data_IF_621840430667
#
_entry.id   IF_621840430667
#
_cell.length_a   1.000
_cell.length_b   1.000
_cell.length_c   1.000
_cell.angle_alpha   90.00
_cell.angle_beta   90.00
_cell.angle_gamma   90.00
#
_symmetry.space_group_name_H-M   'P 1'
#
loop_
_entity.id
_entity.type
_entity.pdbx_description
1 polymer ?
#
# COMPACT_ATOMS: atom_id res chain seq x y z
N UNK A 1 60.74 33.22 3.17
CA UNK A 1 61.69 33.85 4.12
C UNK A 1 62.27 32.42 4.72
N UNK A 2 63.47 32.45 3.76
CA UNK A 2 64.82 32.62 4.74
C UNK A 2 65.48 31.72 5.26
N UNK A 3 66.30 30.78 5.11
CA UNK A 3 67.60 30.96 4.88
C UNK A 3 68.73 29.89 5.39
N UNK A 4 69.20 29.76 4.77
CA UNK A 4 70.77 28.99 4.71
C UNK A 4 71.17 28.53 5.67
N UNK A 5 72.14 27.97 5.86
CA UNK A 5 73.84 27.49 5.21
C UNK A 5 74.41 27.08 6.07
N UNK A 6 75.35 26.40 5.37
CA UNK A 6 77.12 26.19 5.12
C UNK A 6 77.76 25.04 5.64
N UNK A 7 78.18 24.25 5.35
CA UNK A 7 79.48 23.86 4.66
C UNK A 7 80.79 23.32 5.61
N UNK A 8 81.62 23.08 4.73
CA UNK A 8 82.65 22.39 5.49
C UNK A 8 82.75 21.02 5.04
N UNK A 9 83.79 20.76 4.17
CA UNK A 9 85.04 20.29 3.67
C UNK A 9 86.58 19.70 4.27
N UNK A 10 86.49 18.72 3.79
CA UNK A 10 87.97 18.60 3.97
C UNK A 10 88.21 16.50 3.55
N UNK A 11 88.92 16.53 2.37
CA UNK A 11 89.99 15.97 1.64
C UNK A 11 90.39 14.26 2.47
N UNK A 12 90.54 13.25 1.48
CA UNK A 12 91.48 13.15 1.31
C UNK A 12 91.96 11.86 0.92
N UNK A 13 92.15 11.40 -0.61
CA UNK A 13 93.13 10.22 -1.06
C UNK A 13 92.54 8.79 -0.97
N UNK A 14 92.59 8.08 -1.62
CA UNK A 14 92.77 6.57 -2.33
C UNK A 14 93.55 5.96 -1.82
N UNK A 15 93.89 4.81 -2.43
CA UNK A 15 93.54 4.16 -3.90
C UNK A 15 92.99 2.23 -3.48
N UNK A 16 92.72 1.79 -4.29
CA UNK A 16 93.12 -0.05 -4.75
C UNK A 16 91.71 -0.04 -4.19
N UNK A 17 90.78 -0.68 -5.45
CA UNK A 17 89.82 -1.51 -5.88
C UNK A 17 90.71 -2.94 -5.74
N UNK A 18 89.80 -3.83 -5.45
CA UNK A 18 89.91 -5.37 -6.39
C UNK A 18 89.24 -5.15 -7.13
N UNK A 19 89.33 -5.42 -8.11
CA UNK A 19 88.03 -5.91 -9.33
C UNK A 19 87.40 -7.82 -9.44
N UNK A 20 87.30 -7.97 -8.00
CA UNK A 20 87.15 -9.17 -6.87
C UNK A 20 85.66 -9.32 -6.76
N UNK A 21 85.29 -8.65 -6.68
CA UNK A 21 83.58 -7.91 -5.76
C UNK A 21 82.80 -8.19 -6.79
N UNK A 22 83.13 -7.83 -8.41
CA UNK A 22 81.76 -8.15 -9.38
C UNK A 22 82.01 -9.51 -10.18
N UNK A 23 83.14 -10.53 -9.96
CA UNK A 23 83.66 -11.52 -10.39
C UNK A 23 82.51 -12.52 -9.30
N UNK A 24 82.14 -12.40 -8.10
CA UNK A 24 81.24 -13.06 -6.86
C UNK A 24 79.83 -13.27 -7.35
N UNK A 25 79.51 -11.46 -7.80
CA UNK A 25 77.99 -11.27 -7.87
C UNK A 25 77.67 -12.07 -8.94
N UNK A 26 78.31 -12.85 -9.92
CA UNK A 26 78.07 -13.63 -11.58
C UNK A 26 77.85 -14.95 -11.05
N UNK A 27 78.34 -15.56 -9.99
CA UNK A 27 78.71 -16.86 -9.91
C UNK A 27 77.01 -17.25 -9.29
N UNK A 28 76.15 -16.89 -8.81
CA UNK A 28 75.10 -17.01 -7.68
C UNK A 28 73.43 -17.07 -8.52
N UNK A 29 73.68 -16.95 -9.74
CA UNK A 29 72.53 -17.02 -10.70
C UNK A 29 72.57 -19.22 -10.07
N UNK A 30 72.11 -19.16 -9.33
CA UNK A 30 71.50 -20.65 -9.49
C UNK A 30 70.87 -20.93 -10.35
N UNK A 31 71.51 -21.53 -11.55
CA UNK A 31 70.39 -22.29 -12.83
C UNK A 31 69.37 -23.20 -11.66
N UNK A 32 68.16 -22.54 -11.99
CA UNK A 32 67.14 -23.40 -11.50
C UNK A 32 66.89 -24.70 -12.54
N UNK A 33 67.99 -25.47 -12.42
CA UNK A 33 67.85 -27.25 -13.08
C UNK A 33 66.24 -27.04 -13.17
N UNK A 34 65.59 -27.11 -14.05
CA UNK A 34 64.66 -27.27 -14.36
C UNK A 34 63.94 -28.87 -14.01
N UNK A 35 63.18 -28.98 -13.06
CA UNK A 35 62.57 -30.19 -12.23
C UNK A 35 62.33 -31.43 -13.52
N UNK A 36 61.61 -30.72 -14.78
CA UNK A 36 61.44 -31.23 -16.06
C UNK A 36 62.87 -32.55 -16.50
N UNK A 37 63.78 -32.00 -16.67
CA UNK A 37 64.69 -32.59 -16.84
C UNK A 37 65.11 -34.33 -16.46
N UNK A 38 64.40 -34.28 -15.20
CA UNK A 38 64.64 -35.72 -14.42
C UNK A 38 63.20 -36.76 -14.87
N UNK A 39 62.40 -36.29 -15.46
CA UNK A 39 61.06 -37.10 -16.08
C UNK A 39 61.51 -38.10 -17.50
N UNK A 40 61.15 -39.10 -17.33
CA UNK A 40 61.29 -39.87 -18.34
C UNK A 40 60.21 -39.62 -19.56
N UNK A 41 60.30 -39.65 -21.07
CA UNK A 41 59.22 -38.98 -22.63
C UNK A 41 58.36 -39.48 -21.96
N UNK A 42 58.12 -40.33 -21.20
CA UNK A 42 56.69 -41.45 -20.86
C UNK A 42 56.11 -40.37 -19.75
N UNK A 43 56.61 -40.14 -18.69
CA UNK A 43 56.28 -39.09 -17.49
C UNK A 43 55.57 -37.66 -18.01
N UNK A 44 56.24 -37.32 -18.82
CA UNK A 44 56.32 -35.92 -19.42
C UNK A 44 54.96 -36.07 -20.10
N UNK A 45 54.64 -37.04 -21.19
CA UNK A 45 53.68 -37.43 -22.21
C UNK A 45 52.14 -37.39 -21.01
N UNK A 46 52.56 -38.04 -20.38
CA UNK A 46 51.53 -38.56 -19.16
C UNK A 46 51.00 -37.51 -18.45
N UNK A 47 51.86 -36.49 -18.32
CA UNK A 47 51.57 -35.36 -17.18
C UNK A 47 50.92 -34.44 -18.47
N UNK A 48 51.54 -33.64 -19.68
CA UNK A 48 51.13 -33.38 -20.51
C UNK A 48 49.72 -33.56 -20.63
N UNK A 49 49.01 -34.50 -21.17
CA UNK A 49 47.79 -35.15 -20.85
C UNK A 49 47.05 -34.81 -20.55
N UNK A 50 47.95 -35.16 -18.75
CA UNK A 50 46.92 -34.70 -17.26
C UNK A 50 46.61 -33.19 -16.96
N UNK A 51 47.50 -32.47 -17.56
CA UNK A 51 47.69 -31.17 -17.87
C UNK A 51 46.33 -30.02 -18.60
N UNK A 52 46.37 -31.00 -19.62
CA UNK A 52 45.13 -30.58 -20.76
C UNK A 52 44.13 -31.18 -19.99
N UNK A 53 43.81 -32.47 -19.68
CA UNK A 53 42.28 -32.74 -19.52
C UNK A 53 41.97 -32.11 -18.04
N UNK A 54 42.75 -31.78 -17.24
CA UNK A 54 42.54 -30.84 -16.15
C UNK A 54 42.20 -29.37 -16.33
N UNK A 55 42.84 -28.88 -17.69
CA UNK A 55 42.66 -27.13 -18.37
C UNK A 55 41.22 -27.30 -19.24
N UNK A 56 40.82 -28.57 -19.70
CA UNK A 56 39.84 -28.86 -20.68
C UNK A 56 38.62 -28.49 -19.60
N UNK A 57 38.62 -29.58 -18.32
CA UNK A 57 37.47 -29.85 -17.30
C UNK A 57 37.33 -28.37 -16.84
N UNK A 58 38.60 -27.72 -16.62
CA UNK A 58 38.47 -26.09 -15.81
C UNK A 58 37.99 -25.78 -16.44
N UNK A 59 38.31 -25.22 -17.96
CA UNK A 59 37.67 -24.54 -18.81
C UNK A 59 35.88 -24.74 -19.08
N UNK A 60 35.76 -25.95 -19.54
CA UNK A 60 34.50 -26.46 -19.81
C UNK A 60 33.16 -26.47 -18.20
N UNK A 61 34.17 -26.26 -17.12
CA UNK A 61 33.44 -26.58 -15.64
C UNK A 61 33.02 -24.84 -15.40
N UNK A 62 34.21 -23.80 -16.15
CA UNK A 62 34.31 -22.34 -15.44
C UNK A 62 32.67 -21.68 -16.42
N UNK A 63 33.03 -22.06 -17.85
CA UNK A 63 32.24 -21.87 -18.74
C UNK A 63 30.42 -22.10 -18.56
N UNK A 64 30.60 -23.49 -18.02
CA UNK A 64 29.55 -24.01 -17.88
C UNK A 64 28.36 -23.82 -16.34
N UNK A 65 29.46 -23.12 -15.61
CA UNK A 65 28.88 -22.41 -13.95
C UNK A 65 28.53 -20.69 -14.38
N UNK A 66 29.33 -20.44 -15.63
CA UNK A 66 29.17 -18.94 -15.86
C UNK A 66 27.71 -18.46 -16.45
N UNK A 67 27.59 -19.30 -17.48
CA UNK A 67 26.57 -19.72 -18.53
C UNK A 67 25.11 -20.48 -17.89
N UNK A 68 25.46 -20.95 -16.93
CA UNK A 68 24.31 -21.86 -16.20
C UNK A 68 23.67 -20.37 -14.69
N UNK A 69 24.21 -20.14 -14.01
CA UNK A 69 24.58 -18.65 -13.71
C UNK A 69 23.58 -17.39 -14.15
N UNK A 70 24.53 -17.57 -15.31
CA UNK A 70 23.20 -16.24 -16.08
C UNK A 70 22.06 -17.02 -16.58
N UNK A 71 22.01 -17.88 -17.22
CA UNK A 71 20.71 -18.51 -17.53
C UNK A 71 19.51 -18.66 -16.12
N UNK A 72 20.05 -19.47 -15.27
CA UNK A 72 19.28 -19.54 -14.20
C UNK A 72 19.05 -17.39 -13.34
N UNK A 73 19.55 -16.78 -13.66
CA UNK A 73 19.16 -15.32 -13.22
C UNK A 73 18.44 -14.66 -14.48
N UNK A 74 18.86 -14.56 -14.96
CA UNK A 74 17.76 -14.74 -16.82
C UNK A 74 16.26 -14.87 -16.33
N UNK A 75 16.34 -16.44 -16.12
CA UNK A 75 15.04 -17.14 -15.52
C UNK A 75 14.59 -16.68 -14.54
N UNK A 76 15.06 -16.40 -13.27
CA UNK A 76 14.26 -15.88 -12.20
C UNK A 76 13.81 -14.31 -12.02
N UNK A 77 14.58 -13.30 -12.91
CA UNK A 77 14.25 -12.19 -13.51
C UNK A 77 12.72 -11.89 -14.67
N UNK A 78 12.93 -12.93 -15.36
CA UNK A 78 11.53 -13.53 -16.23
C UNK A 78 10.55 -13.77 -15.26
N UNK A 79 10.93 -14.65 -14.72
CA UNK A 79 9.65 -15.00 -13.39
C UNK A 79 8.95 -14.11 -12.79
N UNK A 80 9.54 -13.42 -12.11
CA UNK A 80 9.47 -11.77 -11.19
C UNK A 80 8.75 -11.53 -12.31
N UNK A 81 9.43 -10.78 -13.64
CA UNK A 81 8.59 -9.64 -14.21
C UNK A 81 7.25 -10.55 -14.49
N UNK A 82 6.83 -11.56 -14.92
CA UNK A 82 5.64 -12.49 -14.86
C UNK A 82 5.10 -12.23 -13.87
N UNK A 83 5.18 -12.67 -12.90
CA UNK A 83 4.39 -12.49 -11.23
C UNK A 83 3.92 -11.02 -10.79
N UNK A 84 4.94 -10.07 -11.54
CA UNK A 84 4.56 -8.64 -11.40
C UNK A 84 3.64 -8.53 -12.24
N UNK A 85 3.51 -8.33 -13.52
CA UNK A 85 2.62 -8.15 -14.77
C UNK A 85 1.26 -8.99 -14.40
N UNK A 86 1.39 -10.19 -13.77
CA UNK A 86 0.39 -11.00 -13.71
C UNK A 86 -0.56 -10.10 -12.60
N UNK A 87 -0.22 -9.85 -11.40
CA UNK A 87 -0.96 -9.14 -10.33
C UNK A 87 -0.88 -7.89 -10.57
N UNK A 88 -0.15 -7.21 -11.48
CA UNK A 88 -0.88 -5.81 -12.14
C UNK A 88 -1.87 -5.75 -12.66
N UNK A 89 -2.54 -6.93 -13.26
CA UNK A 89 -3.55 -7.00 -14.49
C UNK A 89 -4.24 -7.12 -13.35
N UNK A 90 -4.29 -8.11 -12.39
CA UNK A 90 -5.42 -8.67 -11.27
C UNK A 90 -5.82 -7.70 -10.75
N UNK A 91 -5.16 -6.35 -10.52
CA UNK A 91 -5.55 -5.16 -9.99
C UNK A 91 -6.08 -4.32 -10.72
N UNK A 92 -5.35 -4.29 -11.60
CA UNK A 92 -5.84 -3.17 -13.04
C UNK A 92 -7.48 -3.69 -13.47
N UNK A 93 -7.96 -5.03 -13.74
CA UNK A 93 -9.35 -5.73 -13.87
C UNK A 93 -10.07 -5.31 -12.41
N UNK A 94 -9.41 -5.81 -11.23
CA UNK A 94 -10.29 -5.34 -9.71
C UNK A 94 -11.07 -4.49 -10.16
N UNK A 95 -10.06 -3.20 -10.18
CA UNK A 95 -9.78 -1.64 -10.29
C UNK A 95 -11.53 -1.42 -11.41
N UNK A 96 -11.40 -1.58 -12.69
CA UNK A 96 -11.82 -1.21 -13.69
C UNK A 96 -13.58 -1.77 -13.54
N UNK A 97 -13.72 -3.19 -13.22
CA UNK A 97 -14.75 -3.60 -12.68
C UNK A 97 -15.79 -2.94 -11.33
N UNK A 98 -14.89 -2.32 -10.37
CA UNK A 98 -15.55 -1.78 -9.13
C UNK A 98 -16.30 -0.41 -10.12
N UNK A 99 -15.40 0.40 -10.99
CA UNK A 99 -15.49 1.82 -11.32
C UNK A 99 -16.67 1.39 -12.13
N UNK A 100 -17.09 0.45 -13.15
CA UNK A 100 -17.78 0.14 -13.91
C UNK A 100 -18.93 -0.15 -12.95
N UNK A 101 -19.46 -0.94 -12.02
CA UNK A 101 -20.30 -1.01 -11.44
C UNK A 101 -20.33 0.29 -10.65
N UNK A 102 -19.26 1.06 -9.74
CA UNK A 102 -19.96 2.47 -9.07
C UNK A 102 -21.16 2.74 -10.25
N UNK A 103 -20.30 3.37 -11.70
CA UNK A 103 -21.21 4.53 -12.69
C UNK A 103 -22.59 3.52 -13.01
N UNK A 104 -22.77 2.26 -13.14
CA UNK A 104 -23.88 1.63 -13.31
C UNK A 104 -25.03 1.67 -11.99
N UNK A 105 -24.50 1.48 -11.26
CA UNK A 105 -25.25 1.75 -9.71
C UNK A 105 -25.76 2.65 -9.58
N UNK A 106 -24.84 4.02 -9.75
CA UNK A 106 -25.27 5.71 -9.94
C UNK A 106 -26.27 5.90 -10.80
N UNK A 107 -26.31 5.18 -11.84
CA UNK A 107 -27.55 5.05 -13.05
C UNK A 107 -28.89 4.90 -12.92
N UNK A 108 -28.63 3.68 -12.14
CA UNK A 108 -30.01 2.56 -11.99
C UNK A 108 -30.72 3.63 -10.90
N UNK A 109 -32.06 2.95 -10.87
CA UNK A 109 -33.42 3.42 -10.22
C UNK A 109 -33.21 3.17 -8.08
N UNK A 110 -32.19 2.40 -8.24
CA UNK A 110 -31.82 1.54 -6.65
C UNK A 110 -31.34 2.63 -5.73
N UNK A 111 -30.27 3.49 -6.41
CA UNK A 111 -29.10 4.75 -5.85
C UNK A 111 -29.96 5.84 -5.78
N UNK A 112 -30.04 6.36 -6.41
CA UNK A 112 -30.87 7.64 -6.42
C UNK A 112 -32.19 7.30 -5.84
N UNK A 113 -32.62 6.62 -5.47
CA UNK A 113 -33.93 6.08 -4.53
C UNK A 113 -33.73 6.24 -3.39
N UNK A 114 -32.88 5.55 -3.05
CA UNK A 114 -32.43 5.23 -1.90
C UNK A 114 -31.56 6.74 -1.20
N UNK A 115 -31.08 6.97 -2.16
CA UNK A 115 -30.80 8.61 -1.61
C UNK A 115 -31.57 9.69 -1.26
N UNK A 116 -32.53 9.59 -2.06
CA UNK A 116 -33.55 10.51 -1.96
C UNK A 116 -34.38 10.15 -0.62
N UNK A 117 -34.26 9.11 -0.17
CA UNK A 117 -35.26 8.36 0.75
C UNK A 117 -34.28 9.06 2.00
N UNK A 118 -33.08 8.67 2.17
CA UNK A 118 -32.33 8.68 3.24
C UNK A 118 -32.10 10.23 3.37
N UNK A 119 -31.97 10.99 2.62
CA UNK A 119 -31.82 12.47 2.32
C UNK A 119 -33.55 13.07 3.61
N UNK A 120 -34.62 12.53 2.65
CA UNK A 120 -35.67 13.01 3.49
C UNK A 120 -35.79 12.82 5.04
N UNK A 121 -35.69 11.61 5.18
CA UNK A 121 -35.68 10.81 6.38
C UNK A 121 -34.63 11.26 7.12
N UNK A 122 -33.28 11.86 6.98
CA UNK A 122 -32.32 12.58 7.87
C UNK A 122 -33.15 14.01 7.79
N UNK A 123 -33.67 14.45 7.10
CA UNK A 123 -34.25 16.18 6.93
C UNK A 123 -35.45 15.92 7.99
N UNK A 124 -36.10 15.23 8.09
CA UNK A 124 -36.97 14.85 8.97
C UNK A 124 -36.88 15.08 10.67
N UNK A 125 -35.59 14.46 10.83
CA UNK A 125 -35.29 14.27 11.70
C UNK A 125 -34.30 15.27 12.67
N UNK A 126 -34.13 16.93 11.77
CA UNK A 126 -33.69 18.06 12.03
C UNK A 126 -34.21 18.06 13.82
N UNK A 127 -35.52 18.06 14.08
CA UNK A 127 -35.65 18.33 15.13
C UNK A 127 -36.15 17.28 16.32
N UNK A 128 -35.17 15.96 15.96
CA UNK A 128 -35.28 15.13 16.90
C UNK A 128 -34.91 15.26 18.24
N UNK A 129 -35.38 15.08 19.22
CA UNK A 129 -35.41 15.29 20.41
C UNK A 129 -34.13 14.23 21.28
N UNK A 130 -33.08 14.84 21.57
CA UNK A 130 -31.89 14.01 22.27
C UNK A 130 -31.83 14.30 23.68
N UNK A 131 -32.09 13.40 24.52
CA UNK A 131 -32.18 13.83 25.82
C UNK A 131 -30.98 13.77 26.66
N UNK A 132 -30.32 14.24 27.94
CA UNK A 132 -29.06 14.13 28.28
C UNK A 132 -28.24 12.97 28.23
N UNK A 133 -29.39 11.89 29.12
CA UNK A 133 -28.78 10.51 29.18
C UNK A 133 -28.17 10.08 27.98
N UNK A 134 -28.99 10.51 26.62
CA UNK A 134 -28.66 10.20 25.21
C UNK A 134 -27.37 10.51 24.82
N UNK A 135 -27.18 11.91 25.23
CA UNK A 135 -26.34 12.53 25.12
C UNK A 135 -24.98 12.18 25.88
N UNK A 136 -25.11 11.77 27.16
CA UNK A 136 -24.21 11.43 27.90
C UNK A 136 -23.93 9.82 26.75
N UNK A 137 -24.46 9.14 26.38
CA UNK A 137 -24.30 7.15 26.22
C UNK A 137 -23.15 7.55 24.45
N UNK A 138 -23.74 8.94 23.93
CA UNK A 138 -23.11 9.51 22.93
C UNK A 138 -21.92 9.80 22.99
N UNK A 139 -21.36 10.85 24.05
CA UNK A 139 -20.08 11.06 24.73
C UNK A 139 -19.45 9.57 25.22
N UNK A 140 -19.90 8.72 25.65
CA UNK A 140 -19.32 7.76 26.65
C UNK A 140 -18.63 6.73 25.51
N UNK A 141 -19.62 6.62 24.37
CA UNK A 141 -19.20 5.72 22.95
C UNK A 141 -17.90 6.35 22.28
N UNK A 142 -18.39 7.97 22.30
CA UNK A 142 -16.81 8.24 21.37
C UNK A 142 -15.54 8.49 22.05
N UNK A 143 -15.69 8.27 23.99
CA UNK A 143 -14.31 8.11 24.34
C UNK A 143 -14.04 6.37 24.38
N UNK A 144 -14.69 5.76 24.46
CA UNK A 144 -14.18 4.15 24.09
C UNK A 144 -13.55 4.18 22.63
N UNK A 145 -14.70 4.68 21.87
CA UNK A 145 -14.10 4.31 20.51
C UNK A 145 -12.95 4.76 19.98
N UNK A 146 -11.88 5.98 20.56
CA UNK A 146 -11.14 6.90 20.18
C UNK A 146 -10.32 7.15 21.36
N UNK A 147 -10.06 6.00 22.35
CA UNK A 147 -9.71 6.17 23.14
C UNK A 147 -8.06 5.20 22.87
N UNK A 148 -6.69 6.07 23.00
CA UNK A 148 -5.83 5.56 22.50
C UNK A 148 -5.49 5.92 21.01
N UNK A 149 -6.50 6.23 20.18
CA UNK A 149 -6.64 6.27 19.01
C UNK A 149 -5.52 7.71 18.85
N UNK A 150 -4.69 7.88 17.73
CA UNK A 150 -4.12 9.04 17.34
C UNK A 150 -2.97 9.82 18.28
N UNK A 151 -2.55 10.77 18.28
CA UNK A 151 -1.97 11.69 19.52
C UNK A 151 -2.77 12.49 20.26
N UNK A 152 -2.57 12.33 21.59
CA UNK A 152 -2.74 12.43 22.75
C UNK A 152 -3.36 14.06 22.88
N UNK A 153 -3.21 14.77 21.49
CA UNK A 153 -3.73 15.80 21.24
C UNK A 153 -5.65 15.87 20.89
N UNK A 154 -6.20 14.58 20.19
CA UNK A 154 -7.29 14.29 19.92
C UNK A 154 -8.31 14.79 20.68
N UNK A 155 -8.74 16.31 20.32
CA UNK A 155 -10.47 16.12 21.13
C UNK A 155 -11.47 15.53 20.41
N UNK A 156 -11.76 14.85 21.34
CA UNK A 156 -12.84 13.52 21.43
C UNK A 156 -14.32 14.23 21.25
N UNK A 157 -14.29 15.55 22.44
CA UNK A 157 -15.74 15.91 21.94
C UNK A 157 -16.01 16.61 21.08
N UNK A 158 -15.00 17.19 20.35
CA UNK A 158 -15.16 18.13 18.88
C UNK A 158 -15.34 17.08 17.46
N UNK A 159 -15.24 15.29 17.58
CA UNK A 159 -15.75 14.23 16.94
C UNK A 159 -17.05 14.12 17.42
N UNK A 160 -17.81 14.50 18.33
CA UNK A 160 -19.10 14.15 18.49
C UNK A 160 -19.68 15.10 17.43
N UNK A 161 -21.46 14.44 16.38
CA UNK A 161 -22.03 15.55 15.82
C UNK A 161 -22.66 16.26 16.43
N UNK A 162 -22.92 17.29 16.10
CA UNK A 162 -23.27 18.27 16.87
C UNK A 162 -24.97 18.82 16.33
N UNK A 163 -25.33 18.21 15.06
CA UNK A 163 -26.99 18.20 14.55
C UNK A 163 -27.68 17.03 15.16
N UNK A 164 -29.08 17.44 16.17
CA UNK A 164 -29.99 16.19 16.38
C UNK A 164 -30.19 14.99 15.61
N UNK A 165 -30.21 15.41 14.19
CA UNK A 165 -30.27 14.59 13.25
C UNK A 165 -29.12 13.48 13.28
N UNK A 166 -27.86 13.43 13.14
CA UNK A 166 -26.97 12.73 13.33
C UNK A 166 -26.77 12.28 14.48
N UNK A 167 -26.86 12.74 16.09
CA UNK A 167 -26.70 12.27 17.37
C UNK A 167 -27.85 11.49 17.07
N UNK A 168 -29.47 11.45 16.84
CA UNK A 168 -30.09 10.54 16.72
C UNK A 168 -30.16 9.10 15.97
N UNK A 169 -29.75 9.46 14.60
CA UNK A 169 -28.89 8.18 14.14
C UNK A 169 -28.05 7.30 14.49
N UNK A 170 -27.07 8.57 15.19
CA UNK A 170 -25.56 7.41 15.76
C UNK A 170 -26.57 6.63 17.18
N UNK A 171 -27.13 7.36 18.19
CA UNK A 171 -27.88 6.56 19.01
C UNK A 171 -28.50 5.10 18.80
N UNK A 172 -29.75 5.34 17.66
CA UNK A 172 -30.34 4.10 16.71
C UNK A 172 -29.09 3.13 16.36
N UNK A 173 -28.64 3.24 15.61
CA UNK A 173 -27.76 2.95 14.49
C UNK A 173 -26.64 2.41 15.02
N UNK A 174 -25.41 3.46 15.46
CA UNK A 174 -23.89 3.01 15.83
C UNK A 174 -23.35 2.80 16.93
N UNK A 175 -24.37 3.65 17.80
CA UNK A 175 -24.06 3.10 19.30
C UNK A 175 -24.98 1.98 19.88
N UNK A 176 -25.77 1.67 19.15
CA UNK A 176 -26.88 0.82 19.78
C UNK A 176 -26.18 -0.82 19.01
N UNK A 177 -25.28 -0.74 17.58
CA UNK A 177 -24.79 -1.55 17.56
C UNK A 177 -22.96 -1.47 16.97
N UNK A 178 -22.80 -1.73 17.80
CA UNK A 178 -20.97 -1.30 17.68
C UNK A 178 -20.13 -2.28 17.27
N UNK A 179 -20.77 -2.95 17.28
CA UNK A 179 -20.10 -4.57 16.18
C UNK A 179 -20.32 -4.13 14.81
N UNK A 180 -19.68 -4.64 13.95
CA UNK A 180 -19.70 -4.04 12.61
C UNK A 180 -20.90 -5.18 11.72
N UNK A 181 -20.72 -6.83 12.05
CA UNK A 181 -21.68 -7.47 11.91
C UNK A 181 -23.30 -7.38 12.24
N UNK A 182 -23.47 -6.77 13.46
CA UNK A 182 -24.70 -6.36 14.30
C UNK A 182 -25.08 -4.57 13.14
N UNK A 183 -24.06 -3.94 13.36
CA UNK A 183 -24.35 -2.82 12.23
C UNK A 183 -25.12 -2.77 11.30
N UNK A 184 -23.68 -3.74 10.63
CA UNK A 184 -24.74 -3.81 8.66
C UNK A 184 -26.12 -4.38 8.55
N UNK A 185 -26.53 -4.92 9.71
CA UNK A 185 -28.13 -6.31 9.92
C UNK A 185 -28.83 -5.08 10.42
N UNK A 186 -28.32 -4.09 11.59
CA UNK A 186 -29.45 -3.45 11.82
C UNK A 186 -30.26 -2.36 11.76
N UNK A 187 -31.63 -2.57 12.23
CA UNK A 187 -32.82 -1.95 11.63
C UNK A 187 -33.60 -1.28 13.08
N UNK A 188 -33.69 -0.76 13.45
CA UNK A 188 -34.20 0.30 14.50
C UNK A 188 -35.81 -0.11 14.23
N UNK A 189 -36.71 -0.25 15.62
CA UNK A 189 -37.69 0.12 15.48
C UNK A 189 -38.50 1.04 15.77
N UNK A 190 -37.91 2.30 15.30
CA UNK A 190 -38.01 3.90 15.40
C UNK A 190 -39.40 4.88 14.91
N UNK A 191 -39.99 4.08 13.89
CA UNK A 191 -40.86 4.88 13.63
C UNK A 191 -40.36 5.58 12.17
N UNK A 192 -38.79 6.45 12.46
CA UNK A 192 -38.33 7.42 11.81
C UNK A 192 -38.77 7.10 10.37
N UNK A 193 -38.66 8.04 9.07
CA UNK A 193 -38.69 7.73 7.80
C UNK A 193 -37.33 7.09 7.37
N UNK A 194 -36.29 7.53 8.07
CA UNK A 194 -34.91 6.69 7.76
C UNK A 194 -34.81 5.64 7.96
N UNK A 195 -35.68 5.20 9.22
CA UNK A 195 -35.68 3.59 9.42
C UNK A 195 -36.55 2.85 8.32
N UNK A 196 -37.19 3.48 7.53
CA UNK A 196 -38.18 2.90 6.77
C UNK A 196 -37.35 2.64 5.55
N UNK A 197 -36.67 4.11 5.44
CA UNK A 197 -35.94 4.00 4.11
C UNK A 197 -34.33 3.05 4.56
N UNK A 198 -34.18 2.92 5.48
CA UNK A 198 -33.04 1.22 5.80
C UNK A 198 -33.58 0.41 5.83
N UNK A 199 -35.13 -0.53 5.75
CA UNK A 199 -35.80 -1.49 6.07
C UNK A 199 -35.15 -1.93 4.53
N UNK A 200 -35.86 -1.12 3.47
CA UNK A 200 -35.67 -0.94 2.13
C UNK A 200 -34.28 -0.89 1.35
N UNK A 201 -33.55 -0.67 1.79
CA UNK A 201 -32.38 0.02 1.09
C UNK A 201 -31.06 -0.86 1.48
N UNK A 202 -31.11 -1.19 2.63
CA UNK A 202 -29.67 -1.45 3.31
C UNK A 202 -29.54 -3.33 3.15
N UNK A 203 -30.56 -3.90 2.52
CA UNK A 203 -30.27 -4.99 2.10
C UNK A 203 -29.15 -4.56 0.68
N UNK A 204 -29.33 -4.25 -0.33
CA UNK A 204 -29.08 -3.73 -1.42
C UNK A 204 -27.24 -3.67 -1.07
N UNK A 205 -27.04 -2.60 -0.45
CA UNK A 205 -25.92 -1.85 -0.17
C UNK A 205 -25.05 -2.95 0.90
N UNK A 206 -25.23 -3.85 1.31
CA UNK A 206 -25.13 -4.91 2.62
C UNK A 206 -24.48 -5.87 1.36
N UNK A 207 -24.97 -6.29 0.22
CA UNK A 207 -24.80 -6.93 -0.36
C UNK A 207 -23.25 -6.98 -0.96
N UNK A 208 -23.56 -5.46 -1.41
CA UNK A 208 -22.09 -4.72 -1.99
C UNK A 208 -21.19 -4.98 -1.29
N UNK A 209 -21.16 -4.22 0.11
CA UNK A 209 -19.65 -4.06 0.81
C UNK A 209 -19.32 -5.30 1.42
N UNK A 210 -20.07 -6.15 1.48
CA UNK A 210 -19.65 -7.82 2.00
C UNK A 210 -18.69 -8.75 0.64
N UNK A 211 -20.09 -8.85 -0.31
CA UNK A 211 -19.16 -9.65 -1.58
C UNK A 211 -18.00 -8.38 -1.82
N UNK A 212 -17.92 -7.52 -2.28
CA UNK A 212 -16.67 -6.67 -2.41
C UNK A 212 -15.72 -6.21 -1.32
N UNK A 213 -16.30 -6.70 -0.18
CA UNK A 213 -15.05 -7.08 1.09
C UNK A 213 -14.97 -5.21 0.99
N UNK A 214 -15.30 -4.08 0.80
CA UNK A 214 -15.16 -3.12 0.99
C UNK A 214 -14.93 -2.67 2.69
N UNK A 215 -14.24 -1.31 2.49
CA UNK A 215 -14.38 -0.92 4.48
C UNK A 215 -15.87 -0.39 4.53
N UNK A 216 -16.26 0.21 3.72
CA UNK A 216 -18.02 1.26 3.71
C UNK A 216 -18.58 1.60 2.43
N UNK A 217 -19.87 1.77 2.50
CA UNK A 217 -20.29 2.17 1.25
C UNK A 217 -20.94 3.69 2.14
N UNK A 218 -20.72 5.12 1.20
CA UNK A 218 -21.85 6.28 1.70
C UNK A 218 -22.86 6.53 0.54
N UNK A 219 -23.57 6.80 0.90
CA UNK A 219 -24.71 7.61 0.29
C UNK A 219 -24.42 9.25 0.95
N UNK A 220 -24.24 10.56 -0.03
CA UNK A 220 -23.60 11.51 0.80
C UNK A 220 -24.52 12.21 -0.06
N UNK A 221 -25.62 13.50 0.38
CA UNK A 221 -26.23 14.33 -0.19
C UNK A 221 -25.60 15.72 -0.67
N UNK A 222 -26.18 16.49 -1.49
CA UNK A 222 -25.14 17.53 -2.71
C UNK A 222 -24.72 18.57 -1.26
N UNK A 223 -25.05 18.46 0.21
CA UNK A 223 -24.48 19.48 1.22
C UNK A 223 -23.23 18.88 1.58
N UNK A 224 -23.04 17.38 1.29
CA UNK A 224 -22.09 17.09 2.06
C UNK A 224 -22.42 15.85 3.19
N UNK A 225 -23.88 15.73 3.49
CA UNK A 225 -23.89 14.89 4.25
C UNK A 225 -23.95 13.57 4.22
N UNK A 226 -23.33 12.85 4.89
CA UNK A 226 -23.28 11.35 4.76
C UNK A 226 -25.07 10.97 5.47
N UNK A 227 -25.77 10.54 4.79
CA UNK A 227 -27.60 10.24 4.62
C UNK A 227 -27.23 8.59 5.27
N UNK A 228 -26.45 8.10 4.74
CA UNK A 228 -26.42 6.66 4.88
C UNK A 228 -24.44 6.21 4.44
N UNK A 229 -24.45 5.31 5.51
CA UNK A 229 -23.24 4.15 5.68
C UNK A 229 -23.73 2.66 5.64
N UNK A 230 -22.90 2.11 5.04
CA UNK A 230 -23.77 0.46 5.94
C UNK A 230 -23.28 0.10 6.72
N UNK A 231 -22.62 0.56 7.54
CA UNK A 231 -21.77 -0.33 8.46
C UNK A 231 -22.54 0.78 10.07
N UNK A 232 -22.93 1.94 9.22
CA UNK A 232 -23.47 2.98 10.52
C UNK A 232 -22.39 2.84 11.19
N UNK A 233 -20.83 3.98 10.49
CA UNK A 233 -20.37 4.03 11.50
C UNK A 233 -19.94 5.49 12.10
N UNK A 234 -19.20 6.16 12.59
CA UNK A 234 -19.21 7.60 13.30
C UNK A 234 -19.63 8.58 12.09
N UNK A 235 -19.46 7.91 10.86
CA UNK A 235 -19.44 9.45 9.86
C UNK A 235 -20.87 9.57 9.57
N UNK A 236 -21.99 8.37 9.88
CA UNK A 236 -23.33 8.68 9.71
C UNK A 236 -24.19 9.85 10.61
N UNK A 237 -24.68 10.43 9.59
CA UNK A 237 -25.32 11.88 9.90
C UNK A 237 -24.18 12.75 9.86
N UNK A 238 -22.90 12.98 10.01
CA UNK A 238 -22.29 14.10 9.99
C UNK A 238 -21.96 14.52 8.13
N UNK A 239 -21.30 15.77 8.57
CA UNK A 239 -20.78 16.56 7.45
C UNK A 239 -19.49 16.33 6.72
N UNK A 240 -19.11 16.09 5.45
CA UNK A 240 -17.79 15.29 5.43
C UNK A 240 -17.05 17.05 5.04
N UNK A 241 -17.60 18.05 4.63
CA UNK A 241 -16.47 19.41 4.33
C UNK A 241 -17.02 20.36 5.61
N UNK A 242 -17.69 20.31 6.44
CA UNK A 242 -18.28 20.85 7.79
C UNK A 242 -17.67 20.23 8.60
N UNK A 243 -18.12 19.26 9.08
CA UNK A 243 -17.87 17.93 10.21
C UNK A 243 -16.81 17.87 10.82
N UNK A 244 -16.76 17.05 11.78
CA UNK A 244 -15.52 16.15 12.66
C UNK A 244 -14.35 15.40 11.74
N UNK A 245 -14.93 15.01 10.85
CA UNK A 245 -13.94 14.61 10.10
C UNK A 245 -13.85 15.62 8.81
N UNK A 246 -14.00 16.70 8.80
CA UNK A 246 -13.22 17.30 7.42
C UNK A 246 -11.86 17.58 7.22
N UNK A 247 -11.35 17.14 5.86
CA UNK A 247 -9.96 17.73 5.50
C UNK A 247 -9.30 15.91 6.42
N UNK A 248 -10.02 15.08 6.76
CA UNK A 248 -9.70 13.42 6.80
C UNK A 248 -9.83 12.86 5.23
N UNK A 249 -8.48 12.09 5.10
CA UNK A 249 -8.71 11.14 3.81
C UNK A 249 -9.23 11.49 2.80
N UNK A 250 -8.54 12.76 2.60
CA UNK A 250 -8.95 12.80 0.87
C UNK A 250 -10.59 13.18 0.13
N UNK A 251 -11.04 12.84 1.33
CA UNK A 251 -12.54 12.81 0.74
C UNK A 251 -13.33 13.90 0.41
N UNK A 252 -13.37 15.44 1.69
CA UNK A 252 -13.66 15.98 1.08
C UNK A 252 -13.60 16.80 0.01
N UNK A 253 -12.38 16.94 -0.53
CA UNK A 253 -11.67 17.55 -1.84
C UNK A 253 -12.37 16.06 -2.98
N UNK A 254 -12.58 14.79 -2.99
CA UNK A 254 -12.81 13.82 -4.13
C UNK A 254 -14.22 14.47 -4.12
N UNK A 255 -14.64 14.68 -3.12
CA UNK A 255 -16.55 14.97 -2.90
C UNK A 255 -16.84 16.27 -3.73
N UNK A 256 -15.76 17.16 -3.18
CA UNK A 256 -16.40 18.64 -4.77
C UNK A 256 -16.17 18.37 -5.93
N UNK A 257 -14.75 17.61 -6.15
CA UNK A 257 -14.89 17.19 -7.38
C UNK A 257 -15.66 16.84 -8.43
N UNK A 258 -15.90 15.76 -8.13
CA UNK A 258 -17.21 14.50 -7.85
C UNK A 258 -18.49 15.24 -8.32
N UNK A 259 -19.21 16.01 -7.40
CA UNK A 259 -20.16 16.87 -7.15
C UNK A 259 -19.96 18.16 -8.98
N UNK A 260 -18.89 18.68 -9.01
CA UNK A 260 -18.94 19.60 -10.25
C UNK A 260 -18.56 19.28 -11.56
N UNK A 261 -18.89 17.60 -11.79
CA UNK A 261 -18.71 16.80 -12.99
C UNK A 261 -19.13 17.27 -14.16
N UNK A 262 -19.68 17.11 -14.60
CA UNK A 262 -20.56 17.25 -16.18
C UNK A 262 -20.64 15.92 -17.08
N UNK A 263 -19.49 15.32 -16.61
CA UNK A 263 -19.30 13.47 -17.32
C UNK A 263 -20.45 12.72 -16.01
N UNK A 264 -21.14 11.63 -16.79
CA UNK A 264 -21.92 11.11 -16.25
C UNK A 264 -21.25 9.62 -16.33
N UNK A 265 -20.25 9.18 -16.76
CA UNK A 265 -19.53 7.77 -16.29
C UNK A 265 -18.67 8.29 -15.21
N UNK A 266 -18.67 9.62 -14.65
CA UNK A 266 -17.32 9.62 -14.03
C UNK A 266 -17.47 9.42 -12.75
N UNK A 267 -15.87 8.89 -12.05
CA UNK A 267 -15.48 8.47 -11.49
C UNK A 267 -14.32 8.75 -10.67
N UNK A 268 -14.55 9.78 -9.11
CA UNK A 268 -12.95 10.26 -8.72
C UNK A 268 -12.54 8.88 -7.82
N UNK A 269 -11.32 8.83 -7.90
CA UNK A 269 -10.35 7.57 -6.80
C UNK A 269 -9.28 8.76 -6.13
N UNK A 270 -9.30 8.39 -5.35
CA UNK A 270 -8.28 8.88 -4.40
C UNK A 270 -7.04 7.99 -4.21
N UNK A 271 -6.11 8.45 -3.76
CA UNK A 271 -5.03 7.63 -3.04
C UNK A 271 -5.28 7.11 -2.04
N UNK A 272 -4.49 6.16 -0.72
CA UNK A 272 -4.45 6.02 0.00
C UNK A 272 -3.91 6.99 1.10
N UNK A 273 -4.61 7.25 2.22
CA UNK A 273 -4.27 8.08 3.13
C UNK A 273 -4.77 7.82 4.91
N UNK A 274 -4.36 8.54 5.80
CA UNK A 274 -4.90 8.00 6.75
C UNK A 274 -6.47 8.93 7.34
N UNK A 275 -7.72 8.18 7.95
CA UNK A 275 -8.37 8.25 7.86
C UNK A 275 -8.89 8.42 9.38
N UNK A 276 -8.89 8.77 10.41
CA UNK A 276 -9.63 8.48 11.71
C UNK A 276 -10.41 7.47 12.12
N UNK A 277 -11.64 7.91 11.79
CA UNK A 277 -12.33 6.61 12.07
C UNK A 277 -12.11 5.02 11.43
N UNK A 278 -11.23 5.13 10.68
CA UNK A 278 -11.17 3.69 10.05
C UNK A 278 -9.49 3.14 10.61
N UNK A 279 -9.33 2.24 11.08
CA UNK A 279 -8.19 2.08 11.48
C UNK A 279 -6.84 1.41 10.64
N UNK A 280 -6.99 1.75 9.32
CA UNK A 280 -6.37 1.45 8.32
C UNK A 280 -6.22 2.48 7.53
N UNK A 281 -5.24 2.86 6.92
CA UNK A 281 -5.80 3.36 5.53
C UNK A 281 -6.63 3.46 4.50
N UNK A 282 -7.51 4.34 3.90
CA UNK A 282 -8.20 4.02 2.73
C UNK A 282 -8.69 4.92 1.68
N UNK A 283 -9.01 4.38 0.87
CA UNK A 283 -8.89 5.13 -0.57
C UNK A 283 -10.20 5.34 -0.59
N UNK A 284 -10.65 6.05 -1.81
CA UNK A 284 -12.15 6.35 -2.02
C UNK A 284 -12.46 6.35 -3.32
N UNK A 285 -13.67 5.74 -3.76
CA UNK A 285 -13.80 6.05 -4.97
C UNK A 285 -15.34 6.47 -4.99
N UNK A 286 -15.51 7.90 -5.82
CA UNK A 286 -17.02 8.24 -5.71
C UNK A 286 -17.33 8.69 -7.31
N UNK A 287 -18.95 8.81 -6.81
CA UNK A 287 -19.49 8.70 -8.50
C UNK A 287 -20.71 9.57 -8.38
N UNK A 288 -20.67 10.64 -9.35
CA UNK A 288 -22.23 10.95 -8.99
C UNK A 288 -23.20 10.35 -8.74
N UNK A 289 -24.64 10.95 -8.35
CA UNK A 289 -25.76 10.35 -8.29
C UNK A 289 -26.23 11.37 -8.86
N UNK A 290 -26.90 10.92 -10.52
CA UNK A 290 -28.29 12.34 -10.69
C UNK A 290 -27.48 12.89 -12.37
N UNK A 291 -28.50 13.59 -12.96
CA UNK A 291 -28.14 13.81 -14.09
C UNK A 291 -26.61 15.10 -14.06
N UNK A 292 -25.94 15.04 -15.39
CA UNK A 292 -24.81 15.56 -15.40
C UNK A 292 -24.97 17.32 -14.94
N UNK A 293 -23.75 17.86 -14.39
CA UNK A 293 -24.03 19.39 -13.62
C UNK A 293 -25.27 19.51 -12.49
N UNK A 294 -25.89 18.55 -12.09
CA UNK A 294 -26.86 18.75 -10.94
C UNK A 294 -27.21 17.51 -10.28
N UNK A 295 -25.88 16.83 -10.39
CA UNK A 295 -26.08 15.81 -9.12
C UNK A 295 -26.90 16.07 -7.44
N UNK A 296 -27.44 15.18 -7.59
CA UNK A 296 -28.14 15.17 -6.10
C UNK A 296 -27.60 14.78 -4.99
N UNK A 297 -26.44 13.88 -5.22
CA UNK A 297 -25.53 13.54 -4.08
C UNK A 297 -23.78 12.62 -4.87
N UNK A 298 -23.41 11.91 -4.05
CA UNK A 298 -22.51 11.19 -4.44
C UNK A 298 -22.27 9.51 -3.92
N UNK A 299 -22.64 8.53 -4.27
CA UNK A 299 -21.69 7.18 -4.14
C UNK A 299 -20.64 7.29 -3.51
N UNK A 300 -20.57 6.65 -2.62
CA UNK A 300 -18.79 6.63 -1.77
C UNK A 300 -18.95 4.87 -1.75
N UNK A 301 -17.24 4.60 -2.24
CA UNK A 301 -17.02 3.32 -1.66
C UNK A 301 -15.48 3.46 -0.85
N UNK A 302 -15.38 3.32 -0.06
CA UNK A 302 -14.16 2.94 0.87
C UNK A 302 -13.68 1.69 0.90
N UNK A 303 -12.56 2.37 0.42
CA UNK A 303 -11.58 1.13 0.02
C UNK A 303 -10.44 0.78 0.94
N UNK A 304 -10.33 -0.38 1.37
CA UNK A 304 -9.45 -0.53 2.67
C UNK A 304 -8.16 -0.60 1.91
N UNK A 305 -6.74 -0.74 2.92
CA UNK A 305 -5.61 -1.06 2.00
C UNK A 305 -5.43 -2.57 2.15
N UNK A 306 -6.44 -3.23 3.27
CA UNK A 306 -6.28 -4.47 2.87
C UNK A 306 -6.63 -5.09 1.98
N UNK A 307 -7.51 -5.07 1.22
CA UNK A 307 -7.66 -5.70 -0.24
C UNK A 307 -6.67 -5.62 -0.63
N UNK A 308 -5.95 -4.84 -0.86
CA UNK A 308 -4.47 -4.17 -2.00
C UNK A 308 -3.82 -5.43 -1.13
N UNK A 309 -3.45 -5.15 0.09
CA UNK A 309 -2.54 -6.36 1.09
C UNK A 309 -2.51 -7.78 0.31
N UNK A 310 -4.27 -8.19 0.60
CA UNK A 310 -4.66 -9.31 -0.01
C UNK A 310 -4.17 -9.77 -1.32
N UNK A 311 -4.65 -9.08 -2.42
CA UNK A 311 -3.95 -9.19 -3.57
C UNK A 311 -2.82 -9.36 -3.72
N UNK A 312 -2.00 -8.65 -3.28
CA UNK A 312 -0.31 -8.50 -3.58
C UNK A 312 0.57 -9.88 -2.69
N UNK A 313 -0.32 -10.60 -2.11
CA UNK A 313 0.26 -11.24 -0.82
C UNK A 313 0.08 -12.81 -1.46
N UNK A 314 -1.09 -12.59 -2.15
CA UNK A 314 -2.40 -13.85 -2.18
C UNK A 314 -2.43 -14.54 -1.18
N UNK A 315 -2.73 -13.43 -0.66
CA UNK A 315 -3.62 -14.06 0.91
C UNK A 315 -2.27 -14.86 2.05
N UNK A 316 -1.11 -14.36 1.57
CA UNK A 316 0.22 -14.97 2.56
C UNK A 316 0.67 -15.76 1.68
N UNK A 317 0.20 -16.55 0.53
CA UNK A 317 0.68 -17.62 0.06
C UNK A 317 1.56 -17.49 -0.84
N UNK A 318 2.77 -17.00 -0.69
CA UNK A 318 3.70 -16.26 -1.77
C UNK A 318 4.11 -17.48 -2.21
N UNK A 319 4.69 -18.71 -1.74
CA UNK A 319 4.92 -19.46 -2.07
C UNK A 319 4.52 -20.45 -3.51
N UNK A 320 3.05 -20.38 -3.25
CA UNK A 320 2.15 -20.45 -4.05
C UNK A 320 2.02 -19.80 -5.41
N UNK A 321 2.44 -18.65 -5.66
CA UNK A 321 2.30 -18.08 -6.81
C UNK A 321 3.77 -17.68 -6.89
N UNK A 322 4.94 -18.82 -6.71
CA UNK A 322 6.13 -19.04 -7.13
C UNK A 322 7.39 -17.80 -6.68
N UNK A 323 6.71 -17.06 -5.50
CA UNK A 323 8.07 -16.22 -5.05
C UNK A 323 8.74 -16.65 -3.80
N UNK A 324 8.88 -18.04 -3.69
CA UNK A 324 9.51 -19.20 -2.78
C UNK A 324 9.10 -18.56 -1.18
N UNK A 325 10.62 -18.36 -0.54
CA UNK A 325 10.81 -18.11 0.66
C UNK A 325 10.57 -16.94 1.47
N UNK A 326 11.54 -15.55 0.28
CA UNK A 326 11.83 -14.46 0.86
C UNK A 326 10.90 -13.15 -0.41
N UNK A 327 10.77 -14.07 -1.67
CA UNK A 327 10.57 -13.06 -2.85
C UNK A 327 9.18 -12.23 -2.10
N UNK A 328 8.89 -11.15 -2.51
CA UNK A 328 7.49 -10.44 -2.46
C UNK A 328 7.07 -9.18 -3.40
N UNK A 329 5.83 -8.91 -3.73
CA UNK A 329 5.31 -7.97 -4.30
C UNK A 329 4.87 -6.95 -3.64
N UNK A 330 4.88 -5.61 -4.17
CA UNK A 330 4.48 -5.02 -3.24
C UNK A 330 4.06 -3.29 -4.32
N UNK A 331 2.81 -2.94 -3.73
CA UNK A 331 2.34 -1.37 -4.59
C UNK A 331 3.04 -0.35 -4.27
N UNK A 332 3.68 0.24 -4.98
CA UNK A 332 4.17 1.94 -4.90
C UNK A 332 3.28 2.66 -5.35
N UNK A 333 3.38 4.36 -4.88
CA UNK A 333 2.84 5.39 -5.13
C UNK A 333 3.90 6.09 -5.35
N UNK A 334 3.16 7.42 -6.70
CA UNK A 334 3.99 8.00 -7.78
C UNK A 334 5.43 9.11 -6.50
N UNK A 335 4.82 8.98 -5.15
CA UNK A 335 5.40 9.60 -4.09
C UNK A 335 7.07 8.83 -3.61
N UNK A 336 6.48 7.67 -4.34
CA UNK A 336 7.44 6.54 -3.86
C UNK A 336 8.01 5.92 -2.55
N UNK A 337 6.20 6.28 -1.78
CA UNK A 337 5.72 5.00 -0.44
C UNK A 337 5.60 4.41 -1.03
N UNK A 338 5.33 3.20 -0.38
CA UNK A 338 4.56 1.79 -0.33
C UNK A 338 2.60 2.08 -0.01
N UNK A 339 1.93 1.09 -0.86
CA UNK A 339 1.09 1.52 -0.61
C UNK A 339 0.31 -0.15 -0.69
N UNK A 340 1.01 -0.63 -0.04
CA UNK A 340 0.90 -2.38 0.58
C UNK A 340 1.83 -2.39 1.29
N UNK A 341 1.76 -3.21 2.22
CA UNK A 341 2.51 -4.53 3.12
C UNK A 341 3.64 -4.91 2.50
N UNK A 342 4.76 -4.82 3.16
CA UNK A 342 5.82 -5.94 2.92
C UNK A 342 5.68 -7.15 4.13
N UNK A 343 6.22 -8.22 3.19
CA UNK A 343 6.22 -9.32 3.87
C UNK A 343 6.90 -9.25 5.34
N UNK A 344 7.85 -8.52 4.91
CA UNK A 344 8.52 -8.72 6.80
C UNK A 344 7.60 -7.93 7.74
N UNK A 345 6.59 -7.27 7.70
CA UNK A 345 5.84 -6.84 8.66
C UNK A 345 4.30 -7.30 8.79
N UNK A 346 4.08 -8.42 8.14
CA UNK A 346 2.66 -9.14 8.16
C UNK A 346 3.42 -10.64 8.35
#
# INVERSE_FOLDING_TARGET
>A
MSAASEAGAGSTQGPDAPANALAQRLRRRKSKKSLFRRFSIQSKLMLMLLIVGVLATAVTGGIGFKSGRESLRESMFDRLTAVREAQARVLELGFSDLLSWLVVSSHGETVPGALAAFTNGYNDLADAVVTPPQNKALADFYKTRFDGVGDNRLDINALIPTSNAAKYLQLNYTVAAPDRSQAIVRDAPDGSQWSAANARYNGYFREIVTRMRMQDLFLIDNRGTVVYSAYKGVELGTNILTGPYRGEGNLGDAFRKTMATNDIDFVMTTDFAEYLPSSEPTAWMLTPIGPPGRAAGVMVLQYPISIVNYLMTADRQWSRVGMGQTGETYLVGDDDLMRSDSRLFL
#
